data_IF_279927957566
#
_entry.id   IF_279927957566
#
_cell.length_a   1.000
_cell.length_b   1.000
_cell.length_c   1.000
_cell.angle_alpha   90.00
_cell.angle_beta   90.00
_cell.angle_gamma   90.00
#
_symmetry.space_group_name_H-M   'P 1'
#
loop_
_entity.id
_entity.type
_entity.pdbx_description
1 polymer ?
#
# COMPACT_ATOMS: atom_id res chain seq x y z
N UNK A 1 11.85 -30.56 -21.20
CA UNK A 1 12.43 -29.37 -20.65
C UNK A 1 12.08 -28.34 -19.69
N UNK A 2 12.08 -28.33 -18.39
CA UNK A 2 11.30 -27.22 -17.69
C UNK A 2 11.89 -25.74 -17.82
N UNK A 3 11.63 -24.71 -18.03
CA UNK A 3 12.43 -23.65 -18.70
C UNK A 3 13.13 -23.17 -17.43
N UNK A 4 14.26 -23.00 -17.51
CA UNK A 4 14.92 -22.86 -16.18
C UNK A 4 14.40 -21.39 -15.63
N UNK A 5 13.97 -21.32 -14.36
CA UNK A 5 13.02 -19.86 -13.70
C UNK A 5 13.87 -18.63 -13.90
N UNK A 6 14.20 -17.81 -14.67
CA UNK A 6 15.04 -16.83 -14.45
C UNK A 6 14.78 -16.20 -12.97
N UNK A 7 15.92 -15.28 -12.82
CA UNK A 7 15.83 -14.16 -11.56
C UNK A 7 14.87 -14.16 -11.37
N UNK A 8 14.71 -14.28 -9.73
CA UNK A 8 13.54 -13.79 -8.80
C UNK A 8 13.97 -12.60 -8.85
N UNK A 9 13.37 -11.78 -9.10
CA UNK A 9 13.35 -10.30 -8.54
C UNK A 9 12.07 -9.99 -7.82
N UNK A 10 12.63 -8.93 -6.59
CA UNK A 10 11.89 -8.48 -5.66
C UNK A 10 11.56 -6.79 -5.87
N UNK A 11 10.07 -6.50 -5.49
CA UNK A 11 9.93 -5.03 -5.56
C UNK A 11 9.79 -5.26 -4.00
N UNK A 12 10.44 -3.87 -3.64
CA UNK A 12 10.51 -3.79 -1.78
C UNK A 12 9.87 -2.28 -1.96
N UNK A 13 9.10 -1.63 -0.97
CA UNK A 13 8.38 -0.91 -1.21
C UNK A 13 7.90 -0.33 0.43
N UNK A 14 8.85 0.81 0.93
CA UNK A 14 9.27 0.95 2.14
C UNK A 14 7.57 2.22 2.39
N UNK A 15 7.69 1.97 4.07
CA UNK A 15 6.41 2.73 4.24
C UNK A 15 6.51 4.25 4.45
N UNK A 16 5.59 5.37 3.74
CA UNK A 16 6.24 6.77 3.38
C UNK A 16 4.52 7.43 3.40
N UNK A 17 3.46 7.29 4.23
CA UNK A 17 2.93 7.75 4.35
C UNK A 17 1.99 8.26 3.06
N UNK A 18 1.49 9.69 2.91
CA UNK A 18 1.19 10.37 1.03
C UNK A 18 2.61 10.37 0.43
N UNK A 19 3.81 10.39 1.14
CA UNK A 19 5.27 10.53 0.47
C UNK A 19 5.57 9.22 -0.49
N UNK A 20 4.65 8.14 -0.13
CA UNK A 20 4.72 6.98 -1.33
C UNK A 20 3.70 7.54 -2.52
N UNK A 21 3.47 8.15 -2.58
CA UNK A 21 2.88 9.21 -4.29
C UNK A 21 4.43 9.04 -5.18
N UNK A 22 5.06 9.51 -4.47
CA UNK A 22 6.99 9.03 -5.79
C UNK A 22 7.25 7.92 -5.86
N UNK A 23 6.77 6.86 -4.76
CA UNK A 23 7.00 5.40 -5.55
C UNK A 23 6.02 5.05 -6.48
N UNK A 24 4.36 5.60 -6.55
CA UNK A 24 3.57 5.48 -7.76
C UNK A 24 4.04 5.95 -8.86
N UNK A 25 5.14 7.30 -8.82
CA UNK A 25 5.67 8.25 -9.89
C UNK A 25 7.04 7.03 -10.75
N UNK A 26 7.30 6.33 -9.98
CA UNK A 26 8.65 5.49 -10.21
C UNK A 26 7.91 4.76 -10.71
N UNK A 27 7.02 3.61 -10.53
CA UNK A 27 6.44 2.66 -10.76
C UNK A 27 5.51 2.74 -12.53
N UNK A 28 4.76 3.95 -12.25
CA UNK A 28 4.92 4.63 -13.87
C UNK A 28 5.89 4.48 -14.36
N UNK A 29 6.53 5.20 -14.56
CA UNK A 29 7.88 5.47 -15.16
C UNK A 29 8.58 4.36 -15.85
N UNK A 30 8.37 3.33 -14.73
CA UNK A 30 9.08 1.70 -15.25
C UNK A 30 8.27 1.38 -15.94
N UNK A 31 6.83 1.19 -15.77
CA UNK A 31 5.47 0.72 -16.15
C UNK A 31 5.86 1.22 -17.84
N UNK A 32 6.10 2.40 -18.08
CA UNK A 32 6.06 2.73 -19.56
C UNK A 32 7.02 2.35 -20.42
N UNK A 33 8.18 2.02 -19.95
CA UNK A 33 9.13 0.72 -20.31
C UNK A 33 8.45 -0.46 -20.87
N UNK A 34 7.10 -0.74 -20.44
CA UNK A 34 6.79 -2.13 -20.97
C UNK A 34 5.74 -2.34 -22.05
N UNK A 35 5.89 -2.98 -22.82
CA UNK A 35 3.94 -3.31 -23.61
C UNK A 35 2.86 -3.36 -23.38
N UNK A 36 2.31 -2.76 -24.04
CA UNK A 36 0.53 -2.70 -23.17
C UNK A 36 0.69 -4.43 -22.98
N UNK A 37 -0.04 -4.59 -21.67
CA UNK A 37 -0.78 -6.03 -21.39
C UNK A 37 0.62 -6.75 -20.77
N UNK A 38 1.70 -6.25 -20.93
CA UNK A 38 2.94 -6.73 -20.00
C UNK A 38 2.67 -7.78 -18.08
N UNK A 39 2.63 -8.42 -17.79
CA UNK A 39 2.72 -8.94 -16.77
C UNK A 39 3.66 -7.84 -15.96
N UNK A 40 3.53 -8.10 -14.82
CA UNK A 40 4.53 -7.58 -13.52
C UNK A 40 5.96 -7.77 -13.83
N UNK A 41 6.89 -7.35 -14.10
CA UNK A 41 8.29 -8.21 -14.27
C UNK A 41 9.09 -8.09 -12.33
N UNK A 42 8.28 -8.16 -11.56
CA UNK A 42 8.44 -8.38 -9.72
C UNK A 42 7.64 -9.86 -9.82
N UNK A 43 8.36 -10.98 -9.11
CA UNK A 43 7.67 -12.20 -8.89
C UNK A 43 7.45 -11.77 -7.25
N UNK A 44 7.58 -11.37 -6.21
CA UNK A 44 7.96 -10.88 -5.34
C UNK A 44 8.18 -9.14 -4.81
N UNK A 45 6.50 -9.48 -4.12
CA UNK A 45 6.01 -7.57 -3.49
C UNK A 45 5.99 -7.54 -1.56
N UNK A 46 7.14 -7.02 -1.60
CA UNK A 46 7.59 -6.57 -0.21
C UNK A 46 7.10 -5.32 0.47
N UNK A 47 6.03 -5.31 1.33
CA UNK A 47 5.54 -3.38 1.49
C UNK A 47 5.42 -3.60 3.18
N UNK A 48 5.85 -2.57 3.69
CA UNK A 48 5.25 -1.73 5.06
C UNK A 48 4.97 -0.92 4.94
N UNK A 49 3.43 -0.49 5.91
CA UNK A 49 3.07 0.64 6.12
C UNK A 49 2.23 0.93 4.89
N UNK A 50 2.37 2.20 4.26
CA UNK A 50 1.84 2.53 3.16
C UNK A 50 2.12 1.63 2.27
N UNK A 51 4.04 1.62 1.93
CA UNK A 51 3.95 0.16 0.87
C UNK A 51 3.63 -0.86 0.89
N UNK A 52 2.89 -1.53 1.43
CA UNK A 52 1.89 -2.76 1.94
C UNK A 52 0.44 -2.54 1.11
N UNK A 53 -0.04 -1.43 1.28
CA UNK A 53 -0.95 -0.73 -0.21
C UNK A 53 -0.60 -0.57 -1.15
N UNK A 54 0.59 -0.46 -1.65
CA UNK A 54 1.02 -0.05 -3.03
C UNK A 54 1.11 -1.76 -3.46
N UNK A 55 1.76 -2.04 -2.59
CA UNK A 55 2.15 -4.05 -2.70
C UNK A 55 1.04 -4.79 -3.74
N UNK A 56 -0.25 -4.45 -2.54
CA UNK A 56 -1.38 -4.97 -2.53
C UNK A 56 -1.96 -4.77 -3.79
N UNK A 57 -2.16 -3.43 -3.99
CA UNK A 57 -2.67 -3.28 -5.61
C UNK A 57 -1.86 -3.73 -6.62
N UNK A 58 -0.86 -3.76 -6.65
CA UNK A 58 0.01 -4.43 -7.92
C UNK A 58 0.03 -5.59 -7.56
N UNK A 59 -0.23 -6.10 -6.73
CA UNK A 59 -0.47 -8.05 -7.12
C UNK A 59 -1.84 -7.87 -7.39
N UNK A 60 -2.78 -7.16 -7.10
CA UNK A 60 -3.71 -7.46 -8.13
C UNK A 60 -4.42 -7.00 -9.50
N UNK A 61 -3.05 -7.12 -9.79
CA UNK A 61 -2.71 -6.45 -11.24
C UNK A 61 -1.48 -7.10 -11.66
N UNK A 62 -1.42 -8.19 -11.15
CA UNK A 62 -0.27 -9.11 -11.64
C UNK A 62 -0.13 -9.07 -12.98
N UNK A 63 -1.37 -9.69 -13.78
CA UNK A 63 -1.46 -9.79 -15.29
C UNK A 63 -1.24 -8.59 -16.03
N UNK A 64 -1.11 -7.21 -16.05
CA UNK A 64 -1.31 -6.17 -16.09
C UNK A 64 -0.79 -4.93 -16.09
N UNK A 65 0.73 -4.71 -15.48
CA UNK A 65 1.31 -4.02 -15.13
C UNK A 65 1.04 -2.81 -14.88
N UNK A 66 1.18 -2.04 -16.65
CA UNK A 66 0.48 -0.99 -16.69
C UNK A 66 -0.83 -0.42 -16.24
N UNK A 67 -1.82 -1.24 -16.05
CA UNK A 67 -3.18 -0.97 -15.42
C UNK A 67 -3.11 -0.68 -13.45
N UNK A 68 -1.89 -2.08 -13.26
CA UNK A 68 -2.05 -2.13 -12.05
C UNK A 68 -1.01 -0.43 -11.37
N UNK A 69 -0.30 0.45 -12.46
CA UNK A 69 0.36 1.48 -12.13
C UNK A 69 -1.10 2.55 -12.21
N UNK A 70 -1.92 2.58 -13.39
CA UNK A 70 -2.77 3.56 -13.37
C UNK A 70 -4.02 2.99 -12.12
N UNK A 71 -4.10 2.02 -11.47
CA UNK A 71 -4.78 2.26 -10.63
C UNK A 71 -4.40 2.50 -9.02
N UNK A 72 -2.96 2.92 -8.75
CA UNK A 72 -2.02 3.02 -8.25
C UNK A 72 -2.25 4.97 -8.33
N UNK A 73 -2.13 5.22 -9.33
CA UNK A 73 -1.96 6.58 -9.74
C UNK A 73 -3.43 7.10 -9.41
N UNK A 74 -4.80 6.21 -9.28
CA UNK A 74 -6.25 6.86 -9.28
C UNK A 74 -5.85 6.95 -7.95
N UNK A 75 -5.74 6.06 -6.59
CA UNK A 75 -5.68 6.09 -5.27
C UNK A 75 -4.83 7.16 -5.13
N UNK A 76 -3.90 7.23 -5.11
CA UNK A 76 -2.68 8.25 -4.87
C UNK A 76 -3.10 9.82 -5.07
N UNK A 77 -3.73 9.74 -6.49
CA UNK A 77 -4.15 11.48 -7.22
C UNK A 77 -5.48 12.10 -6.59
N UNK A 78 -6.36 10.52 -5.56
CA UNK A 78 -7.91 11.21 -5.30
C UNK A 78 -7.98 10.93 -3.73
N UNK A 79 -6.10 10.91 -3.04
CA UNK A 79 -6.14 11.13 -1.73
C UNK A 79 -6.37 12.15 -1.48
N UNK A 80 -7.63 12.87 -1.45
CA UNK A 80 -7.61 14.17 -0.68
C UNK A 80 -7.38 13.63 1.30
N UNK A 81 -6.96 14.84 1.71
CA UNK A 81 -6.83 14.57 3.19
C UNK A 81 -7.93 14.08 4.15
N UNK A 82 -9.27 14.84 3.37
CA UNK A 82 -10.65 14.24 3.81
C UNK A 82 -10.79 13.27 3.85
N UNK A 83 -10.33 12.16 2.77
CA UNK A 83 -10.51 11.18 2.96
C UNK A 83 -9.62 9.75 3.45
N UNK A 84 -8.61 11.19 4.21
CA UNK A 84 -7.78 9.60 5.24
C UNK A 84 -7.83 10.34 6.70
N UNK A 85 -8.58 11.59 6.82
CA UNK A 85 -8.77 12.15 8.18
C UNK A 85 -10.38 12.80 7.81
N UNK A 86 -10.97 12.07 8.41
CA UNK A 86 -12.98 13.05 8.75
C UNK A 86 -12.40 14.24 9.98
N UNK A 87 -12.74 15.37 9.69
CA UNK A 87 -11.98 16.41 10.29
C UNK A 87 -12.44 16.09 12.01
N UNK A 88 -11.41 15.81 12.61
CA UNK A 88 -11.60 16.05 14.16
C UNK A 88 -9.98 16.37 14.66
N UNK A 89 -9.43 17.07 13.56
CA UNK A 89 -8.24 18.00 14.07
C UNK A 89 -7.65 18.13 15.61
N UNK A 90 -9.01 18.22 16.15
CA UNK A 90 -8.77 18.23 17.87
C UNK A 90 -8.75 17.11 18.51
N UNK A 91 -9.50 16.01 18.03
CA UNK A 91 -9.18 14.48 18.65
C UNK A 91 -8.18 13.91 18.06
N UNK A 92 -7.45 14.30 17.19
CA UNK A 92 -5.97 13.38 16.68
C UNK A 92 -5.14 14.29 17.58
N UNK A 93 -5.20 15.75 17.61
CA UNK A 93 -3.67 15.93 18.31
C UNK A 93 -4.04 15.81 20.01
N UNK A 94 -5.32 15.81 20.21
CA UNK A 94 -5.49 15.38 22.16
C UNK A 94 -5.27 13.90 21.90
N UNK A 95 -5.30 13.14 20.94
CA UNK A 95 -4.78 11.27 21.05
C UNK A 95 -3.23 11.10 21.10
N UNK A 96 -3.03 12.42 20.14
CA UNK A 96 -1.31 11.43 20.28
C UNK A 96 -0.82 12.85 21.19
N UNK A 97 -0.94 13.84 21.95
CA UNK A 97 -1.07 14.28 23.18
C UNK A 97 -0.55 13.45 24.12
N UNK A 98 -1.53 12.56 24.07
CA UNK A 98 -2.28 11.56 24.96
C UNK A 98 -0.73 10.41 25.76
N UNK A 99 -0.50 9.90 24.03
CA UNK A 99 0.07 9.02 23.72
C UNK A 99 1.49 9.62 24.07
N UNK A 100 2.13 10.88 23.73
CA UNK A 100 3.09 11.47 24.07
C UNK A 100 3.59 11.77 25.79
N UNK A 101 2.24 12.03 26.28
CA UNK A 101 2.24 12.03 27.88
C UNK A 101 2.36 10.57 28.53
N UNK A 102 1.88 9.43 28.02
CA UNK A 102 1.77 8.03 28.71
C UNK A 102 3.09 7.97 28.46
N UNK A 103 3.78 8.06 26.67
CA UNK A 103 5.29 7.52 26.44
C UNK A 103 6.54 8.31 27.59
N UNK A 104 5.87 9.51 27.55
CA UNK A 104 6.89 10.29 28.62
C UNK A 104 7.27 10.09 30.44
N UNK A 105 5.62 9.48 30.64
CA UNK A 105 5.36 9.27 31.89
C UNK A 105 5.87 7.74 32.24
N UNK A 106 6.24 6.78 30.93
CA UNK A 106 6.09 5.28 31.17
C UNK A 106 4.35 4.52 31.51
N UNK A 107 3.31 5.55 31.56
CA UNK A 107 2.15 5.14 31.64
C UNK A 107 1.41 5.41 32.94
N UNK A 108 2.33 6.23 33.98
CA UNK A 108 1.92 6.52 35.14
C UNK A 108 1.26 7.76 35.49
N UNK A 109 0.82 8.19 34.36
CA UNK A 109 -0.10 9.78 34.54
C UNK A 109 -1.31 9.42 33.72
N UNK A 110 -1.29 9.12 32.62
CA UNK A 110 -2.40 8.57 31.57
C UNK A 110 -2.55 7.08 31.10
N UNK A 111 -3.71 6.44 30.70
CA UNK A 111 -3.42 5.27 30.13
C UNK A 111 -3.30 5.57 28.27
N UNK A 112 -2.59 4.82 28.07
CA UNK A 112 -2.43 4.78 26.24
C UNK A 112 -3.81 4.30 25.66
N UNK A 113 -4.27 5.13 24.52
CA UNK A 113 -5.42 4.74 23.70
C UNK A 113 -5.51 3.72 22.96
N UNK A 114 -6.57 3.33 22.82
CA UNK A 114 -6.96 1.72 22.26
C UNK A 114 -6.56 2.14 21.17
N UNK A 115 -6.56 3.18 20.06
CA UNK A 115 -6.50 3.69 18.74
C UNK A 115 -6.43 4.96 18.70
N UNK A 116 -5.12 5.10 18.15
CA UNK A 116 -4.81 6.98 17.60
C UNK A 116 -5.19 7.31 16.31
N UNK A 117 -6.36 5.97 15.53
CA UNK A 117 -6.61 6.65 14.42
C UNK A 117 -8.09 5.93 14.34
N UNK A 118 -9.09 6.74 13.73
CA UNK A 118 -10.01 6.13 13.09
C UNK A 118 -9.64 5.54 11.80
N UNK A 119 -9.70 4.08 11.45
CA UNK A 119 -8.89 3.24 10.25
C UNK A 119 -10.16 2.95 9.54
N UNK A 120 -11.33 3.37 9.09
CA UNK A 120 -12.92 2.88 8.80
C UNK A 120 -12.19 3.88 7.73
N UNK A 121 -12.23 4.47 6.87
CA UNK A 121 -11.40 5.30 5.62
C UNK A 121 -10.29 4.51 4.67
N UNK A 122 -9.37 3.95 5.61
CA UNK A 122 -8.44 3.41 5.41
C UNK A 122 -8.90 1.69 4.69
N UNK A 123 -9.87 1.31 5.79
CA UNK A 123 -10.34 -0.06 5.74
C UNK A 123 -11.39 0.12 4.21
N UNK A 124 -11.94 0.94 3.71
CA UNK A 124 -13.17 1.14 3.04
C UNK A 124 -12.03 1.30 1.62
N UNK A 125 -10.77 2.15 1.62
CA UNK A 125 -9.90 2.31 0.48
C UNK A 125 -9.18 1.83 0.23
N UNK A 126 -8.97 0.22 1.05
CA UNK A 126 -8.62 -0.97 0.57
C UNK A 126 -9.50 -2.08 0.16
N UNK A 127 -10.94 -2.09 0.89
CA UNK A 127 -11.87 -2.74 0.19
C UNK A 127 -12.59 -2.51 -1.48
N UNK A 128 -12.26 -1.43 -2.09
CA UNK A 128 -12.33 -0.83 -2.71
C UNK A 128 -11.49 -0.73 -4.10
N UNK A 129 -9.95 -1.06 -3.89
CA UNK A 129 -8.51 -0.51 -4.20
C UNK A 129 -8.37 -2.33 -4.34
N UNK A 130 -8.40 -3.26 -3.62
CA UNK A 130 -7.55 -4.37 -3.81
C UNK A 130 -8.76 -5.21 -3.95
N UNK A 131 -8.63 -6.13 -5.16
CA UNK A 131 -9.28 -7.34 -5.43
C UNK A 131 -8.50 -8.42 -5.10
N UNK A 132 -8.50 -9.17 -3.61
CA UNK A 132 -7.78 -10.36 -3.42
C UNK A 132 -7.60 -11.79 -4.12
N UNK A 133 -8.91 -12.08 -4.43
CA UNK A 133 -9.25 -12.69 -5.52
C UNK A 133 -8.00 -12.72 -6.45
N UNK A 134 -7.77 -11.52 -7.25
CA UNK A 134 -6.99 -11.51 -8.20
C UNK A 134 -5.83 -12.16 -7.73
N UNK A 135 -5.60 -11.16 -6.33
CA UNK A 135 -3.99 -11.75 -5.63
C UNK A 135 -3.74 -12.98 -5.54
N UNK A 136 -5.07 -13.83 -5.28
CA UNK A 136 -5.13 -15.81 -5.35
C UNK A 136 -4.50 -16.12 -6.64
N UNK A 137 -5.29 -15.64 -7.69
CA UNK A 137 -5.08 -16.17 -9.13
C UNK A 137 -3.74 -15.89 -9.85
N UNK A 138 -3.27 -14.80 -9.40
CA UNK A 138 -1.99 -14.67 -9.31
C UNK A 138 -0.89 -15.06 -8.96
N UNK A 139 -1.03 -15.82 -7.87
CA UNK A 139 0.05 -16.71 -7.35
C UNK A 139 -0.36 -17.98 -7.24
N UNK A 140 -1.43 -18.07 -7.69
CA UNK A 140 -2.07 -19.86 -8.48
C UNK A 140 -1.28 -20.16 -10.05
N UNK A 141 -1.66 -18.68 -10.64
CA UNK A 141 -1.17 -18.64 -12.53
C UNK A 141 0.73 -18.72 -12.88
N UNK A 142 1.50 -18.51 -11.28
CA UNK A 142 2.74 -18.41 -11.02
C UNK A 142 3.21 -17.00 -11.32
N UNK A 143 2.49 -16.01 -11.87
CA UNK A 143 2.50 -14.31 -11.96
C UNK A 143 3.40 -14.10 -10.53
N UNK A 144 3.10 -14.27 -9.32
CA UNK A 144 3.45 -13.80 -7.74
C UNK A 144 4.05 -15.43 -7.37
N UNK A 145 4.98 -15.26 -6.03
CA UNK A 145 6.20 -16.08 -5.64
C UNK A 145 5.38 -15.85 -3.98
N UNK A 146 5.43 -16.07 -2.81
CA UNK A 146 4.82 -16.67 -1.54
C UNK A 146 5.95 -16.92 -0.98
#
# INVERSE_FOLDING_TARGET
MRPVAGPRIALVLPGGGARSAYQVGVLKAIAAWYPPGAPLPFRLLVGTSAGSILAAVLASYASRFRRGTLALDRVWRNFHVDHVFSTDLRSMLGAGAQLMLALASGGLLLPSPRSLFNNAPLRRLLEWSVNFARIRQALDAGLLDA
#
